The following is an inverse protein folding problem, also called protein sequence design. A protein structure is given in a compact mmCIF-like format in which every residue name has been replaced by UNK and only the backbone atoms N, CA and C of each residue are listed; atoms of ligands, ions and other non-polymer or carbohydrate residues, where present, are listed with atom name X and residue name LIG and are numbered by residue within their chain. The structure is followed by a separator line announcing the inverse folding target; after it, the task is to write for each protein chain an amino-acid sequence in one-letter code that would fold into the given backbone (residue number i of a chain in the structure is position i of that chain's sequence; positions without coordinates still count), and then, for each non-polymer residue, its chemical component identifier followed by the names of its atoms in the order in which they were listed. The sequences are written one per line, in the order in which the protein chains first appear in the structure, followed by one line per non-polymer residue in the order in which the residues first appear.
data_IF_146231339100
#
_entry.id   IF_146231339100
#
_cell.length_a   1.000
_cell.length_b   1.000
_cell.length_c   1.000
_cell.angle_alpha   90.00
_cell.angle_beta   90.00
_cell.angle_gamma   90.00
#
_symmetry.space_group_name_H-M   'P 1'
#
loop_
_entity.id
_entity.type
_entity.pdbx_description
1 polymer ?
#
# COMPACT_ATOMS: atom_id res chain seq x y z
N UNK A 1 -33.26 3.19 11.02
CA UNK A 1 -32.09 1.58 11.18
C UNK A 1 -31.40 1.84 9.69
N UNK A 2 -30.42 2.47 9.57
CA UNK A 2 -29.57 2.32 8.61
C UNK A 2 -29.16 1.24 7.90
N UNK A 3 -29.47 0.72 6.94
CA UNK A 3 -29.20 -0.47 5.92
C UNK A 3 -27.43 -0.43 6.01
N UNK A 4 -26.78 -1.27 6.75
CA UNK A 4 -25.19 -1.86 6.47
C UNK A 4 -25.33 -1.94 5.07
N UNK A 5 -25.26 -1.42 4.18
CA UNK A 5 -24.68 -1.87 3.21
C UNK A 5 -23.07 -2.57 3.21
N UNK A 6 -22.93 -3.54 2.93
CA UNK A 6 -21.80 -4.20 2.97
C UNK A 6 -20.71 -3.24 2.44
N UNK A 7 -19.80 -3.60 3.33
CA UNK A 7 -18.60 -2.33 2.39
C UNK A 7 -17.91 -3.35 1.38
N UNK A 8 -18.02 -4.55 1.07
CA UNK A 8 -17.90 -5.30 -0.28
C UNK A 8 -18.79 -5.17 -1.41
N UNK A 9 -20.10 -4.39 -1.30
CA UNK A 9 -20.84 -4.26 -2.42
C UNK A 9 -20.40 -3.42 -2.90
N UNK A 10 -19.50 -2.57 -2.98
CA UNK A 10 -19.37 -0.94 -3.34
C UNK A 10 -17.69 -0.94 -3.54
N UNK A 11 -16.61 -1.66 -4.19
CA UNK A 11 -15.92 -1.85 -4.40
C UNK A 11 -14.75 -0.73 -4.01
N UNK A 12 -15.42 0.84 -4.25
CA UNK A 12 -14.91 1.64 -4.34
C UNK A 12 -15.26 2.58 -2.83
N UNK A 13 -15.86 2.15 -1.82
CA UNK A 13 -15.67 2.20 -0.91
C UNK A 13 -14.46 1.61 0.02
N UNK A 14 -14.66 0.22 -0.08
CA UNK A 14 -12.95 -0.53 0.19
C UNK A 14 -11.93 0.02 -0.03
N UNK A 15 -11.99 0.12 -1.13
CA UNK A 15 -10.32 0.92 -1.68
C UNK A 15 -10.29 2.10 -1.07
N UNK A 16 -11.19 3.14 -0.70
CA UNK A 16 -10.81 4.58 0.32
C UNK A 16 -10.85 3.93 1.92
N UNK A 17 -11.59 2.84 2.07
CA UNK A 17 -11.37 2.42 3.12
C UNK A 17 -9.63 2.19 3.50
N UNK A 18 -9.40 1.37 2.59
CA UNK A 18 -7.69 0.24 2.90
C UNK A 18 -6.83 1.96 2.81
N UNK A 19 -7.29 2.66 1.76
CA UNK A 19 -6.49 3.89 1.76
C UNK A 19 -6.01 4.80 2.93
N UNK A 20 -7.22 5.28 3.06
CA UNK A 20 -7.03 6.16 4.41
C UNK A 20 -6.70 5.63 6.15
N UNK A 21 -7.27 4.07 5.90
CA UNK A 21 -6.78 3.22 7.17
C UNK A 21 -5.41 3.12 7.29
N UNK A 22 -4.72 2.94 6.07
CA UNK A 22 -3.34 2.75 5.89
C UNK A 22 -2.65 4.19 5.49
N UNK A 23 -3.21 5.70 5.28
CA UNK A 23 -2.65 6.28 5.13
C UNK A 23 -2.24 7.36 6.73
N UNK A 24 -3.57 7.03 7.50
CA UNK A 24 -3.63 7.48 9.14
C UNK A 24 -2.56 6.52 10.11
N UNK A 25 -2.33 5.43 9.49
CA UNK A 25 -1.46 4.51 10.30
C UNK A 25 -0.11 4.39 9.97
N UNK A 26 -0.21 5.06 8.50
CA UNK A 26 1.55 4.60 8.42
C UNK A 26 1.89 6.33 8.94
N UNK A 27 1.35 7.34 8.78
CA UNK A 27 1.41 8.53 9.20
C UNK A 27 1.54 8.51 10.83
N UNK A 28 0.77 7.73 11.44
CA UNK A 28 0.85 8.14 12.92
C UNK A 28 1.68 7.13 13.16
N UNK A 29 2.11 5.66 12.63
CA UNK A 29 3.89 5.47 13.22
C UNK A 29 5.00 5.95 12.79
N UNK A 30 4.80 6.75 10.96
CA UNK A 30 5.54 7.71 11.19
C UNK A 30 5.94 8.64 11.97
N UNK A 31 5.04 9.50 12.37
CA UNK A 31 4.84 10.70 13.57
C UNK A 31 5.48 9.96 14.94
N UNK A 32 4.99 8.94 15.60
CA UNK A 32 6.10 8.36 16.66
C UNK A 32 7.13 8.01 16.63
N UNK A 33 7.96 7.48 15.48
CA UNK A 33 8.78 7.05 15.23
C UNK A 33 9.96 8.41 15.04
N UNK A 34 9.71 9.66 14.07
CA UNK A 34 9.85 10.13 14.73
C UNK A 34 10.18 11.44 15.46
N UNK A 35 9.17 11.49 16.50
CA UNK A 35 9.37 12.07 18.19
C UNK A 35 10.40 11.09 19.06
N UNK A 36 9.96 9.85 18.40
CA UNK A 36 11.14 9.13 19.44
C UNK A 36 12.84 9.33 18.95
N UNK A 37 13.00 10.40 18.29
CA UNK A 37 14.23 10.59 17.24
C UNK A 37 14.73 9.03 16.56
N UNK A 38 13.97 8.48 15.57
CA UNK A 38 14.26 7.55 14.65
C UNK A 38 13.80 8.13 13.34
N UNK A 39 14.28 9.00 13.19
CA UNK A 39 13.74 9.53 11.42
C UNK A 39 14.13 8.71 10.26
N UNK A 40 15.43 8.11 10.45
CA UNK A 40 15.20 7.03 9.69
C UNK A 40 14.09 5.93 8.96
N UNK A 41 13.85 5.31 10.74
CA UNK A 41 12.73 4.54 10.28
C UNK A 41 11.80 5.30 10.26
N UNK A 42 10.94 6.50 10.57
CA UNK A 42 9.81 6.98 10.21
C UNK A 42 9.71 7.45 8.41
N UNK A 43 10.98 7.49 8.01
CA UNK A 43 11.17 7.53 6.21
C UNK A 43 11.05 6.02 5.19
N UNK A 44 11.72 5.30 6.42
CA UNK A 44 11.15 3.99 6.16
C UNK A 44 10.04 3.50 5.78
N UNK A 45 9.38 4.02 6.93
CA UNK A 45 7.59 3.75 6.80
C UNK A 45 6.97 4.11 5.90
N UNK A 46 7.08 5.22 5.83
CA UNK A 46 6.51 6.34 4.73
C UNK A 46 6.91 5.54 2.84
N UNK A 47 8.01 5.58 2.69
CA UNK A 47 8.58 4.67 1.91
C UNK A 47 8.27 3.16 1.51
N UNK A 48 7.95 2.54 2.62
CA UNK A 48 7.22 1.21 2.57
C UNK A 48 5.82 1.18 1.92
N UNK A 49 4.81 2.24 2.84
CA UNK A 49 3.67 2.41 2.76
C UNK A 49 3.48 2.82 1.26
N UNK A 50 4.48 3.99 0.40
CA UNK A 50 4.17 4.37 -0.74
C UNK A 50 4.42 3.63 -1.72
N UNK A 51 5.30 2.73 -1.12
CA UNK A 51 5.81 1.46 -2.24
C UNK A 51 4.60 0.43 -2.92
N UNK A 52 4.09 0.10 -1.31
CA UNK A 52 2.67 -0.97 -1.79
C UNK A 52 1.70 -0.37 -2.19
N UNK A 53 1.76 0.99 -2.20
CA UNK A 53 0.14 1.63 -2.68
C UNK A 53 0.66 1.66 -4.21
N UNK A 54 1.71 2.34 -4.63
CA UNK A 54 2.40 2.30 -6.21
C UNK A 54 2.15 0.86 -6.48
N UNK A 55 2.50 0.06 -6.02
CA UNK A 55 2.36 -1.62 -6.84
C UNK A 55 0.49 -1.29 -6.84
N UNK A 56 -0.18 -1.76 -5.92
CA UNK A 56 -1.19 -1.55 -6.51
C UNK A 56 -2.17 -0.67 -7.04
N UNK A 57 -1.97 0.85 -7.16
CA UNK A 57 -2.30 1.92 -8.22
C UNK A 57 -2.08 1.28 -9.82
N UNK A 58 -0.62 0.98 -9.49
CA UNK A 58 0.14 0.79 -10.99
C UNK A 58 -0.57 -1.05 -11.31
N UNK A 59 -0.62 -1.94 -10.80
CA UNK A 59 -1.77 -3.33 -11.24
C UNK A 59 -3.35 -2.14 -11.21
N UNK A 60 -3.90 -1.89 -11.08
CA UNK A 60 -4.82 -1.09 -10.91
C UNK A 60 -5.32 -0.60 -11.88
N UNK A 61 -4.30 0.38 -12.41
CA UNK A 61 -3.96 0.81 -13.97
C UNK A 61 -4.00 0.35 -15.08
N UNK A 62 -2.85 -0.86 -14.52
CA UNK A 62 -2.86 -2.03 -16.20
C UNK A 62 -4.08 -2.46 -16.22
N UNK A 63 -5.04 -2.82 -14.92
CA UNK A 63 -6.01 -3.70 -15.44
C UNK A 63 -7.25 -2.93 -16.04
N UNK A 64 -7.51 -1.27 -15.89
CA UNK A 64 -8.19 -0.30 -16.90
C UNK A 64 -7.22 -0.34 -17.96
N UNK A 65 -5.91 0.04 -18.27
CA UNK A 65 -5.64 0.80 -19.47
C UNK A 65 -5.50 -1.30 -20.56
N UNK A 66 -5.74 -2.05 -20.15
CA UNK A 66 -5.56 -3.63 -20.57
C UNK A 66 -6.97 -4.06 -20.95
N UNK A 67 -8.28 -3.31 -20.84
CA UNK A 67 -9.19 -3.43 -21.42
C UNK A 67 -8.92 -3.53 -22.80
N UNK A 68 -8.41 -2.56 -22.90
CA UNK A 68 -8.33 -2.30 -25.01
C UNK A 68 -7.32 -3.62 -25.37
N UNK A 69 -8.14 -4.32 -26.16
CA UNK A 69 -7.36 -5.64 -26.67
C UNK A 69 -6.11 -4.66 -27.32
N UNK A 70 -5.83 -4.00 -28.00
CA UNK A 70 -4.52 -3.38 -28.55
C UNK A 70 -3.07 -3.38 -27.39
N UNK A 71 -3.25 -2.97 -26.27
CA UNK A 71 -2.06 -2.91 -25.11
C UNK A 71 -2.00 -3.58 -24.50
N UNK A 72 -2.76 -5.04 -24.79
CA UNK A 72 -1.94 -6.52 -24.06
C UNK A 72 -0.63 -6.50 -24.65
N UNK A 73 -0.32 -6.34 -25.51
CA UNK A 73 1.34 -5.85 -26.50
C UNK A 73 2.14 -5.11 -25.55
N UNK A 74 2.09 -4.18 -24.93
CA UNK A 74 2.78 -3.24 -24.24
C UNK A 74 2.98 -3.73 -22.73
N UNK A 75 1.93 -4.88 -22.03
CA UNK A 75 2.75 -5.68 -20.53
C UNK A 75 3.90 -5.54 -20.40
N UNK A 76 4.70 -6.20 -21.32
CA UNK A 76 6.03 -6.58 -21.03
C UNK A 76 7.13 -5.29 -20.82
N UNK A 77 6.74 -4.09 -21.26
CA UNK A 77 7.46 -2.75 -21.58
C UNK A 77 7.07 -2.32 -20.23
N UNK A 78 5.67 -2.09 -19.78
CA UNK A 78 5.37 -1.65 -18.48
C UNK A 78 6.32 -2.69 -17.11
N UNK A 79 5.40 -3.65 -17.84
CA UNK A 79 6.26 -4.53 -16.23
C UNK A 79 7.99 -4.52 -16.49
N UNK A 80 8.90 -4.29 -17.42
CA UNK A 80 10.03 -4.04 -17.25
C UNK A 80 10.22 -2.60 -16.57
N UNK A 81 9.70 -1.82 -16.88
CA UNK A 81 9.94 -0.21 -16.39
C UNK A 81 9.69 -0.33 -14.57
N UNK A 82 8.68 -0.95 -14.14
CA UNK A 82 8.62 -1.26 -12.50
C UNK A 82 9.91 -1.76 -11.89
N UNK A 83 10.95 -2.62 -12.33
CA UNK A 83 12.39 -3.00 -12.37
C UNK A 83 13.06 -1.82 -11.23
N UNK A 84 13.14 -1.33 -12.54
CA UNK A 84 14.81 0.10 -11.96
C UNK A 84 14.11 0.68 -10.88
N UNK A 85 12.66 1.01 -10.75
CA UNK A 85 12.52 1.77 -10.10
C UNK A 85 12.27 1.61 -7.90
N UNK A 86 11.89 0.25 -8.62
CA UNK A 86 12.07 -1.07 -6.93
C UNK A 86 12.91 -0.83 -6.37
N UNK A 87 14.01 -1.26 -7.29
CA UNK A 87 15.93 -1.30 -7.45
C UNK A 87 15.85 -0.19 -6.36
N UNK A 88 15.98 1.14 -7.05
CA UNK A 88 16.60 2.30 -6.67
C UNK A 88 15.47 2.18 -4.88
N UNK A 89 14.61 2.06 -4.92
CA UNK A 89 13.69 1.92 -3.61
C UNK A 89 14.24 1.26 -2.56
N UNK A 90 14.44 -0.05 -3.16
CA UNK A 90 15.47 -0.69 -1.69
C UNK A 90 16.81 -0.60 -1.93
N UNK A 91 17.46 0.12 -2.57
CA UNK A 91 19.12 0.74 -2.44
C UNK A 91 19.06 1.99 -1.48
N UNK A 92 18.17 2.79 -1.87
CA UNK A 92 17.49 3.62 -1.20
C UNK A 92 17.12 3.41 0.24
N UNK A 93 16.44 2.34 1.00
CA UNK A 93 16.22 1.90 2.27
C UNK A 93 16.96 1.13 2.65
N UNK A 94 17.90 0.26 2.05
CA UNK A 94 19.26 -0.07 2.18
C UNK A 94 20.56 0.79 2.95
N UNK A 95 20.53 2.00 2.28
CA UNK A 95 21.56 2.91 2.18
C UNK A 95 21.36 3.87 3.80
N UNK A 96 20.00 3.70 4.01
CA UNK A 96 19.50 4.69 5.05
C UNK A 96 19.73 3.47 6.67
N UNK A 97 20.22 2.17 6.56
CA UNK A 97 20.73 0.60 7.51
C UNK A 97 19.60 0.69 8.17
N UNK A 98 19.85 -0.57 8.98
CA UNK A 98 18.91 -0.59 9.71
C UNK A 98 17.67 -0.50 10.36
N UNK A 99 17.43 0.90 10.41
CA UNK A 99 16.49 1.35 10.83
C UNK A 99 15.81 1.57 10.01
N UNK A 100 15.90 1.88 9.01
CA UNK A 100 15.29 2.29 7.73
C UNK A 100 14.76 1.36 6.76
N UNK A 101 15.46 0.25 6.94
CA UNK A 101 14.61 -1.63 6.97
C UNK A 101 13.68 -1.62 7.20
N UNK A 102 13.77 -1.31 8.87
CA UNK A 102 12.96 -1.69 9.91
C UNK A 102 11.51 -1.15 9.73
N UNK A 103 11.26 0.04 9.04
CA UNK A 103 10.50 0.99 9.24
C UNK A 103 9.71 0.52 7.69
N UNK A 104 10.52 0.44 6.72
CA UNK A 104 10.24 -0.10 5.35
C UNK A 104 9.25 -1.27 5.55
N UNK A 105 10.00 -2.46 6.01
CA UNK A 105 9.10 -3.49 6.30
C UNK A 105 7.44 -3.04 7.02
N UNK A 106 7.99 -2.90 8.14
CA UNK A 106 5.95 -1.81 8.54
C UNK A 106 5.78 -0.99 8.15
N UNK A 107 5.92 -0.31 6.98
CA UNK A 107 5.27 0.68 6.13
C UNK A 107 4.60 -0.65 4.98
N UNK A 108 5.52 -1.65 5.16
CA UNK A 108 4.65 -2.42 3.89
C UNK A 108 3.77 -3.52 4.64
N UNK A 109 4.01 -3.90 6.16
CA UNK A 109 3.03 -4.45 6.61
C UNK A 109 1.57 -3.68 6.85
N UNK A 110 1.78 -2.93 7.28
CA UNK A 110 0.59 -1.63 7.53
C UNK A 110 -0.81 -1.73 6.49
N UNK A 111 -0.38 -1.39 5.18
CA UNK A 111 -1.89 -1.59 4.29
C UNK A 111 -1.81 -3.12 4.01
N UNK A 112 -1.43 -4.31 4.09
CA UNK A 112 -1.53 -5.75 4.46
C UNK A 112 -2.34 -5.58 5.97
N UNK A 113 -2.15 -5.71 6.91
CA UNK A 113 -2.83 -5.63 8.16
C UNK A 113 -4.06 -5.26 7.73
N UNK A 114 -4.05 -3.53 7.49
CA UNK A 114 -5.73 -3.01 7.30
C UNK A 114 -6.31 -3.85 5.84
N UNK A 115 -5.79 -3.95 5.00
CA UNK A 115 -7.36 -5.18 4.43
C UNK A 115 -7.42 -6.62 5.43
N UNK A 116 -6.27 -7.07 5.64
CA UNK A 116 -6.64 -8.38 6.73
C UNK A 116 -8.02 -8.21 7.62
N UNK A 117 -7.52 -7.05 8.64
CA UNK A 117 -8.79 -6.29 9.53
C UNK A 117 -9.71 -6.44 8.78
N UNK A 118 -10.23 -5.79 7.35
CA UNK A 118 -11.48 -5.27 7.10
C UNK A 118 -11.98 -6.53 6.14
N UNK A 119 -11.10 -7.40 5.86
CA UNK A 119 -11.63 -8.92 5.34
C UNK A 119 -12.24 -9.60 6.05
N UNK A 120 -11.50 -9.63 7.89
CA UNK A 120 -11.95 -10.19 8.86
C UNK A 120 -13.23 -9.91 9.38
N UNK A 121 -13.16 -8.35 9.31
CA UNK A 121 -14.50 -7.47 9.82
C UNK A 121 -15.70 -7.66 8.90
N UNK A 122 -15.33 -7.48 7.50
CA UNK A 122 -16.72 -8.16 7.08
C UNK A 122 -17.35 -9.49 6.66
N UNK A 123 -15.97 -10.52 6.98
CA UNK A 123 -16.89 -12.03 7.52
C UNK A 123 -17.64 -12.34 8.52
N UNK A 124 -17.09 -11.45 10.04
CA UNK A 124 -18.25 -11.27 11.33
C UNK A 124 -19.23 -10.67 10.79
N UNK A 125 -19.28 -9.32 10.32
CA UNK A 125 -20.73 -8.72 9.75
C UNK A 125 -21.57 -9.24 8.74
N UNK A 126 -21.38 -10.18 7.85
CA UNK A 126 -22.15 -11.06 7.05
C UNK A 126 -22.73 -11.89 7.76
N UNK A 127 -23.06 -12.21 9.03
CA UNK A 127 -23.34 -13.07 9.90
C UNK A 127 -23.98 -12.37 10.77
#
# INVERSE_FOLDING_TARGET
MRSAHSLMDEPSRLWRAVALGSLILSLGVAGIAWGLGFPHGALGVLIGAAMLGWIMGYYGFLVWLLRGKGVQRLLPLFNLAKYPLMMAVVYGVVQGGTPMVIGFVVGVVIPLAVMTALAIWSAFTMR
#
